data_IF_898004220629
#
_entry.id   IF_898004220629
#
_cell.length_a   1.000
_cell.length_b   1.000
_cell.length_c   1.000
_cell.angle_alpha   90.00
_cell.angle_beta   90.00
_cell.angle_gamma   90.00
#
_symmetry.space_group_name_H-M   'P 1'
#
loop_
_entity.id
_entity.type
_entity.pdbx_description
1 polymer ?
#
# COMPACT_ATOMS: atom_id res chain seq x y z
N UNK A 1 13.89 10.87 11.67
CA UNK A 1 13.44 9.40 11.67
C UNK A 1 14.11 8.71 10.57
N UNK A 2 14.04 7.08 10.74
CA UNK A 2 14.68 6.30 9.86
C UNK A 2 13.77 6.02 8.88
N UNK A 3 14.78 5.98 7.54
CA UNK A 3 14.27 5.68 6.01
C UNK A 3 13.92 4.20 6.68
N UNK A 4 14.76 3.58 7.24
CA UNK A 4 15.46 1.63 7.27
C UNK A 4 14.29 1.24 8.22
N UNK A 5 13.48 0.14 7.99
CA UNK A 5 13.30 -0.67 9.21
C UNK A 5 14.02 -1.52 10.36
N UNK A 6 13.92 -1.64 11.19
CA UNK A 6 14.74 -2.72 11.93
C UNK A 6 14.01 -3.99 12.36
N UNK A 7 14.38 -4.94 12.11
CA UNK A 7 13.81 -6.42 12.36
C UNK A 7 15.08 -7.27 12.82
N UNK A 8 14.63 -8.33 13.70
CA UNK A 8 14.97 -9.14 14.79
C UNK A 8 16.51 -9.46 13.26
N UNK A 9 17.55 -9.31 13.45
CA UNK A 9 18.80 -9.92 12.56
C UNK A 9 18.70 -9.53 11.02
N UNK A 10 18.14 -7.93 11.63
CA UNK A 10 18.16 -7.10 10.10
C UNK A 10 17.98 -5.90 10.04
N UNK A 11 18.49 -5.16 9.32
CA UNK A 11 18.18 -3.62 9.15
C UNK A 11 17.57 -3.43 7.62
N UNK A 12 16.31 -3.31 7.17
CA UNK A 12 16.45 -3.50 5.35
C UNK A 12 15.39 -1.79 5.12
N UNK A 13 15.13 -1.56 3.62
CA UNK A 13 14.69 -0.43 3.06
C UNK A 13 13.90 -0.89 1.56
N UNK A 14 12.81 -1.77 2.12
CA UNK A 14 12.36 -2.62 0.57
C UNK A 14 11.43 -1.70 0.08
N UNK A 15 11.37 -0.90 -0.92
CA UNK A 15 10.13 -0.32 -1.29
C UNK A 15 9.36 -1.05 -3.15
N UNK A 16 8.53 -1.39 -2.98
CA UNK A 16 7.76 -1.46 -4.00
C UNK A 16 6.68 -0.53 -4.49
N UNK A 17 7.25 -0.31 -6.20
CA UNK A 17 6.03 0.48 -6.65
C UNK A 17 4.99 -0.63 -7.57
N UNK A 18 3.62 -0.50 -7.25
CA UNK A 18 2.77 -1.63 -7.66
C UNK A 18 1.44 -0.90 -8.17
N UNK A 19 1.48 -1.68 -9.29
CA UNK A 19 0.40 -0.55 -10.09
C UNK A 19 -1.01 -1.89 -10.48
N UNK A 20 -2.31 -1.71 -9.85
CA UNK A 20 -3.25 -2.35 -9.98
C UNK A 20 -4.34 -1.63 -11.07
N UNK A 21 -4.89 -2.55 -11.92
CA UNK A 21 -5.72 -1.88 -13.05
C UNK A 21 -7.00 -2.43 -12.58
N UNK A 22 -7.75 -1.52 -12.59
CA UNK A 22 -9.34 -2.57 -12.43
C UNK A 22 -9.88 -3.19 -13.72
N UNK A 23 -10.92 -4.33 -13.69
CA UNK A 23 -11.47 -5.45 -13.92
C UNK A 23 -12.01 -4.80 -15.50
N UNK A 24 -11.57 -4.82 -16.34
CA UNK A 24 -11.90 -4.48 -18.07
C UNK A 24 -11.54 -3.05 -18.04
N UNK A 25 -10.51 -2.48 -16.68
CA UNK A 25 -10.12 -1.32 -16.96
C UNK A 25 -11.18 0.01 -17.21
N UNK A 26 -12.63 -1.02 -16.01
CA UNK A 26 -13.92 -0.05 -15.89
C UNK A 26 -13.64 1.10 -14.71
N UNK A 27 -13.98 2.39 -15.34
CA UNK A 27 -13.79 3.92 -15.14
C UNK A 27 -14.79 3.45 -13.65
N UNK A 28 -13.96 2.96 -12.45
CA UNK A 28 -14.93 3.00 -10.88
C UNK A 28 -14.33 3.24 -10.00
N UNK A 29 -12.52 3.68 -10.05
CA UNK A 29 -12.23 4.57 -8.79
C UNK A 29 -12.68 6.21 -9.07
N UNK A 30 -13.70 6.50 -8.55
CA UNK A 30 -14.32 8.07 -8.34
C UNK A 30 -14.07 8.40 -6.89
N UNK A 31 -13.95 9.59 -6.59
CA UNK A 31 -13.76 10.38 -5.02
C UNK A 31 -14.50 9.00 -4.01
N UNK A 32 -15.50 8.43 -3.97
CA UNK A 32 -15.13 7.67 -2.77
C UNK A 32 -14.62 6.30 -2.85
N UNK A 33 -14.77 5.66 -3.51
CA UNK A 33 -13.63 4.59 -3.77
C UNK A 33 -12.54 5.05 -3.60
N UNK A 34 -11.86 5.63 -4.18
CA UNK A 34 -10.51 6.22 -3.91
C UNK A 34 -10.51 6.64 -2.09
N UNK A 35 -11.29 6.81 -1.66
CA UNK A 35 -10.84 7.28 0.04
C UNK A 35 -11.26 6.04 0.75
N UNK A 36 -12.21 4.99 0.31
CA UNK A 36 -12.52 3.55 0.67
C UNK A 36 -11.00 3.23 0.81
N UNK A 37 -10.72 2.91 -0.68
CA UNK A 37 -9.18 2.12 -0.94
C UNK A 37 -8.23 2.65 0.35
N UNK A 38 -8.33 4.03 0.34
CA UNK A 38 -6.59 4.13 1.03
C UNK A 38 -7.12 4.36 2.32
N UNK A 39 -8.55 4.54 3.43
CA UNK A 39 -8.73 4.22 4.54
C UNK A 39 -8.23 2.38 4.97
N UNK A 40 -8.79 1.19 3.18
CA UNK A 40 -8.48 0.13 3.78
C UNK A 40 -6.88 -0.15 3.61
N UNK A 41 -5.99 0.69 3.45
CA UNK A 41 -4.88 0.73 2.98
C UNK A 41 -4.11 0.92 4.11
N UNK A 42 -4.62 1.75 4.99
CA UNK A 42 -4.00 2.10 6.80
C UNK A 42 -4.58 0.89 7.77
N UNK A 43 -5.80 0.18 7.37
CA UNK A 43 -6.00 -0.69 8.48
C UNK A 43 -5.18 -1.95 7.25
N UNK A 44 -4.72 -2.17 6.13
CA UNK A 44 -3.76 -3.49 6.09
C UNK A 44 -1.99 -2.83 6.65
N UNK A 45 -1.92 -1.43 6.43
CA UNK A 45 -0.80 -1.09 7.51
C UNK A 45 -0.63 -1.91 8.91
N UNK A 46 -1.69 -1.75 9.94
CA UNK A 46 -1.93 -1.75 10.81
C UNK A 46 -1.57 -3.59 11.42
N UNK A 47 -2.06 -4.24 10.06
CA UNK A 47 -2.29 -5.67 10.59
C UNK A 47 -0.84 -6.16 10.01
N UNK A 48 -0.06 -6.09 8.73
CA UNK A 48 0.63 -6.89 8.04
C UNK A 48 2.01 -5.60 7.88
N UNK A 49 3.36 -6.07 7.78
CA UNK A 49 4.16 -5.40 7.30
C UNK A 49 4.66 -5.06 6.31
N UNK A 50 3.59 -3.98 6.20
CA UNK A 50 3.26 -3.40 4.75
C UNK A 50 3.13 -1.80 5.27
N UNK A 51 3.73 -0.95 4.79
CA UNK A 51 3.58 0.76 5.07
C UNK A 51 3.49 1.52 3.72
N UNK A 52 2.15 1.89 3.36
CA UNK A 52 1.83 2.72 2.04
C UNK A 52 2.29 4.07 2.34
N UNK A 53 3.38 4.46 1.73
CA UNK A 53 3.89 5.99 1.31
C UNK A 53 3.41 6.84 0.36
N UNK A 54 2.61 6.31 -0.34
CA UNK A 54 1.96 6.83 -1.34
C UNK A 54 0.92 5.94 -2.07
N UNK A 55 -0.39 6.37 -2.47
CA UNK A 55 -1.66 5.78 -3.03
C UNK A 55 -2.00 7.04 -3.65
N UNK A 56 -1.45 6.34 -5.23
CA UNK A 56 -2.34 7.60 -6.12
C UNK A 56 -3.36 6.75 -6.97
N UNK A 57 -4.50 7.41 -6.77
CA UNK A 57 -5.31 6.69 -8.03
C UNK A 57 -6.09 7.24 -9.18
N UNK A 58 -6.13 6.94 -10.24
CA UNK A 58 -7.00 7.47 -11.33
C UNK A 58 -8.51 6.69 -11.51
N UNK A 59 -8.53 6.55 -12.44
CA UNK A 59 -10.36 6.45 -12.76
C UNK A 59 -10.26 4.67 -12.99
N UNK A 60 -9.48 3.86 -13.29
CA UNK A 60 -9.32 2.64 -13.62
C UNK A 60 -8.22 1.71 -13.32
N UNK A 61 -6.88 2.34 -12.42
CA UNK A 61 -5.98 1.71 -11.90
C UNK A 61 -5.50 2.45 -10.79
N UNK A 62 -4.78 1.96 -9.60
CA UNK A 62 -4.32 2.60 -8.43
C UNK A 62 -2.95 2.26 -8.53
N UNK A 63 -2.02 3.23 -8.46
CA UNK A 63 -0.75 3.16 -7.57
C UNK A 63 -0.46 3.12 -6.75
N UNK A 64 0.33 1.65 -5.93
CA UNK A 64 1.06 1.88 -4.34
C UNK A 64 2.15 2.00 -4.18
N UNK A 65 2.78 2.80 -3.57
CA UNK A 65 4.10 2.69 -2.74
C UNK A 65 4.14 2.00 -1.77
N UNK A 66 4.50 0.86 -2.22
CA UNK A 66 4.94 0.28 -0.27
C UNK A 66 6.04 -0.13 0.01
N UNK A 67 6.71 0.25 1.50
CA UNK A 67 7.32 -0.23 2.12
C UNK A 67 7.15 -1.90 2.60
N UNK A 68 7.94 -2.56 2.61
CA UNK A 68 7.77 -4.22 3.19
C UNK A 68 8.80 -3.98 3.79
N UNK A 69 9.36 -5.82 4.22
CA UNK A 69 10.36 -6.22 4.79
C UNK A 69 10.95 -7.56 4.07
N UNK A 70 11.83 -8.26 4.08
CA UNK A 70 12.61 -9.47 3.09
C UNK A 70 11.70 -10.69 3.28
N UNK A 71 10.96 -10.87 4.64
CA UNK A 71 10.27 -11.75 4.91
C UNK A 71 8.60 -12.07 3.70
N UNK A 72 8.65 -10.77 3.33
CA UNK A 72 7.73 -10.65 2.44
C UNK A 72 7.89 -10.78 0.95
N UNK A 73 7.48 -11.85 0.09
CA UNK A 73 7.32 -11.88 -1.28
C UNK A 73 6.46 -10.72 -1.87
N UNK A 74 7.05 -10.81 -2.93
CA UNK A 74 6.29 -9.15 -4.11
C UNK A 74 5.15 -10.34 -4.19
N UNK A 75 5.08 -11.27 -4.60
CA UNK A 75 3.69 -11.92 -5.21
C UNK A 75 2.41 -11.71 -3.88
N UNK A 76 2.44 -11.81 -2.39
CA UNK A 76 2.15 -12.15 -1.44
C UNK A 76 1.81 -10.78 -1.29
N UNK A 77 2.68 -9.43 -1.44
CA UNK A 77 2.24 -8.54 -0.97
C UNK A 77 0.93 -8.13 -2.05
N UNK A 78 0.85 -8.13 -3.20
CA UNK A 78 0.18 -7.44 -4.12
C UNK A 78 -0.96 -8.46 -3.74
N UNK A 79 -1.28 -9.63 -3.59
CA UNK A 79 -2.64 -10.51 -3.33
C UNK A 79 -2.63 -9.95 -1.95
N UNK A 80 -2.54 -9.95 -1.19
CA UNK A 80 -3.08 -9.35 0.26
C UNK A 80 -3.63 -7.70 -0.49
N UNK A 81 -2.97 -6.97 -0.73
CA UNK A 81 -3.31 -5.58 -1.28
C UNK A 81 -4.80 -5.82 -1.82
N UNK A 82 -4.62 -6.40 -3.21
CA UNK A 82 -6.07 -7.06 -4.07
C UNK A 82 -7.17 -7.44 -3.16
N UNK A 83 -6.67 -8.50 -2.33
CA UNK A 83 -7.82 -9.34 -2.04
C UNK A 83 -8.68 -8.35 -1.15
N UNK A 84 -7.91 -7.90 -0.24
CA UNK A 84 -8.55 -6.76 0.89
C UNK A 84 -9.33 -5.77 0.10
N UNK A 85 -8.23 -5.01 -0.48
CA UNK A 85 -8.98 -4.14 -0.76
C UNK A 85 -10.42 -4.15 -1.71
N UNK A 86 -10.39 -5.45 -2.82
CA UNK A 86 -11.65 -5.50 -3.50
C UNK A 86 -12.72 -6.68 -2.65
N UNK A 87 -12.38 -6.94 -1.45
CA UNK A 87 -13.56 -7.79 -0.31
C UNK A 87 -14.56 -6.43 0.36
N UNK A 88 -13.77 -5.36 0.67
CA UNK A 88 -13.43 -4.28 1.49
C UNK A 88 -14.51 -3.48 0.39
N UNK A 89 -14.16 -2.96 -0.58
CA UNK A 89 -15.15 -2.32 -1.66
C UNK A 89 -16.30 -2.74 -1.97
N UNK A 90 -16.53 -3.72 -1.90
CA UNK A 90 -17.58 -4.61 -2.69
C UNK A 90 -18.40 -4.47 -1.10
N UNK A 91 -17.90 -4.54 0.05
CA UNK A 91 -18.78 -4.77 0.86
C UNK A 91 -19.35 -3.14 1.23
N UNK A 92 -18.35 -2.59 1.44
CA UNK A 92 -18.74 -0.97 1.42
C UNK A 92 -19.30 -0.19 0.66
N UNK A 93 -19.15 -0.61 -0.60
CA UNK A 93 -19.78 -0.33 -2.03
C UNK A 93 -20.34 -1.36 -2.98
N UNK A 94 -21.33 -1.78 -2.33
CA UNK A 94 -22.07 -2.91 -3.14
C UNK A 94 -22.39 -2.81 -4.74
N UNK A 95 -22.91 -0.98 -4.97
CA UNK A 95 -23.11 -0.91 -6.04
C UNK A 95 -21.83 -0.67 -7.51
N UNK A 96 -20.73 -0.94 -6.76
CA UNK A 96 -19.36 -1.37 -7.62
C UNK A 96 -19.18 -2.92 -8.17
N UNK A 97 -19.70 -3.64 -7.08
CA UNK A 97 -19.90 -4.78 -7.69
C UNK A 97 -21.03 -5.35 -8.65
N UNK A 98 -22.08 -4.41 -8.60
CA UNK A 98 -22.82 -4.50 -9.55
C UNK A 98 -22.31 -4.68 -10.76
N UNK A 99 -21.42 -3.22 -10.82
CA UNK A 99 -21.00 -2.47 -12.02
C UNK A 99 -19.85 -3.22 -12.59
N UNK A 100 -19.45 -3.91 -12.32
CA UNK A 100 -18.14 -4.81 -12.33
C UNK A 100 -19.09 -6.47 -12.59
N UNK A 101 -20.72 -6.49 -12.97
CA UNK A 101 -21.21 -7.75 -13.36
C UNK A 101 -21.14 -8.80 -12.11
N UNK A 102 -20.88 -8.38 -10.68
CA UNK A 102 -20.50 -9.78 -10.05
C UNK A 102 -19.27 -10.02 -9.99
N UNK A 103 -18.50 -9.95 -10.91
CA UNK A 103 -16.91 -10.18 -10.90
C UNK A 103 -15.92 -9.46 -10.34
N UNK A 104 -14.61 -10.12 -10.42
CA UNK A 104 -13.29 -9.57 -9.43
C UNK A 104 -13.26 -7.78 -9.58
N UNK A 105 -12.88 -7.36 -8.69
CA UNK A 105 -12.66 -5.50 -8.39
C UNK A 105 -11.55 -5.33 -9.67
N UNK A 106 -10.51 -6.18 -9.60
CA UNK A 106 -8.91 -5.84 -10.18
C UNK A 106 -9.00 -7.14 -11.42
N UNK A 107 -8.17 -6.68 -12.18
CA UNK A 107 -8.09 -7.43 -13.44
C UNK A 107 -6.42 -8.57 -13.09
N UNK A 108 -6.17 -9.67 -13.14
CA UNK A 108 -5.32 -10.57 -12.87
C UNK A 108 -4.03 -10.11 -12.78
N UNK A 109 -3.62 -9.23 -13.60
CA UNK A 109 -2.39 -8.65 -14.01
C UNK A 109 -2.26 -7.48 -13.10
N UNK A 110 -0.83 -7.02 -13.12
CA UNK A 110 -0.24 -5.94 -12.22
C UNK A 110 1.02 -5.79 -12.80
N UNK A 111 1.51 -4.33 -12.35
CA UNK A 111 3.11 -4.25 -12.58
C UNK A 111 3.54 -3.94 -11.35
N UNK A 112 4.74 -4.28 -11.13
CA UNK A 112 5.71 -4.26 -9.81
C UNK A 112 7.16 -3.97 -10.20
N UNK A 113 7.65 -2.89 -9.59
CA UNK A 113 9.33 -2.78 -9.61
C UNK A 113 9.70 -2.94 -8.14
N UNK A 114 11.06 -2.53 -7.91
CA UNK A 114 11.57 -1.78 -6.59
C UNK A 114 11.76 -0.39 -6.96
N UNK A 115 12.13 0.41 -5.78
CA UNK A 115 12.23 1.69 -5.90
C UNK A 115 13.87 1.59 -5.14
N UNK A 116 14.73 2.35 -5.91
CA UNK A 116 16.39 2.64 -5.52
C UNK A 116 16.52 3.30 -4.13
N UNK A 117 17.95 3.31 -3.64
CA UNK A 117 17.65 4.28 -2.62
C UNK A 117 17.49 5.32 -2.35
N UNK A 118 18.01 6.09 -3.40
CA UNK A 118 17.75 7.90 -3.46
C UNK A 118 16.36 8.46 -3.70
N UNK A 119 15.29 7.15 -4.37
CA UNK A 119 13.95 7.13 -4.18
C UNK A 119 13.50 6.83 -3.32
N UNK A 120 13.73 6.20 -2.79
CA UNK A 120 13.14 5.59 -1.39
C UNK A 120 13.08 6.86 -0.12
N UNK A 121 14.13 7.47 0.14
CA UNK A 121 14.25 8.50 0.64
C UNK A 121 13.66 9.63 0.34
N UNK A 122 13.61 9.64 -0.95
CA UNK A 122 12.42 11.07 -1.02
C UNK A 122 11.14 10.53 -1.08
N UNK A 123 10.38 9.45 -1.46
CA UNK A 123 9.16 9.08 -1.10
C UNK A 123 8.73 9.12 0.27
N UNK A 124 9.96 8.55 1.32
CA UNK A 124 9.72 8.80 2.58
C UNK A 124 9.09 10.10 2.96
N UNK A 125 10.43 11.31 2.82
CA UNK A 125 10.43 12.36 2.76
C UNK A 125 9.16 13.19 2.53
N UNK A 126 9.17 13.21 1.11
CA UNK A 126 7.26 13.36 0.58
C UNK A 126 6.05 13.16 1.13
N UNK A 127 5.94 12.06 1.65
CA UNK A 127 4.90 11.20 2.43
C UNK A 127 4.96 11.82 3.72
N UNK A 128 5.37 11.91 4.35
CA UNK A 128 5.93 12.64 5.71
C UNK A 128 5.29 14.15 5.72
N UNK A 129 6.01 14.81 4.71
CA UNK A 129 6.15 16.04 4.51
C UNK A 129 4.16 16.43 4.02
N UNK A 130 4.02 16.11 3.11
CA UNK A 130 2.67 16.13 2.36
C UNK A 130 1.53 15.47 2.73
N UNK A 131 1.68 14.45 3.47
CA UNK A 131 -0.11 13.65 3.96
C UNK A 131 0.24 14.02 5.33
N UNK A 132 0.86 15.37 5.83
CA UNK A 132 0.80 15.67 7.32
C UNK A 132 0.51 14.04 8.18
N UNK A 133 1.17 12.90 8.09
CA UNK A 133 0.96 12.04 8.71
C UNK A 133 2.48 11.30 9.81
N UNK A 134 3.01 12.32 9.61
CA UNK A 134 4.13 12.36 10.46
C UNK A 134 4.51 11.09 11.74
N UNK A 135 3.02 11.68 12.41
CA UNK A 135 2.57 10.62 13.98
C UNK A 135 2.63 9.57 13.52
N UNK A 136 1.85 9.14 12.79
CA UNK A 136 1.04 8.32 12.44
C UNK A 136 2.15 7.34 11.62
N UNK A 137 2.97 7.41 11.20
CA UNK A 137 4.23 6.99 10.03
C UNK A 137 5.27 6.68 10.83
N UNK A 138 5.60 7.37 12.31
CA UNK A 138 6.46 7.47 13.60
C UNK A 138 5.73 6.21 14.45
N UNK A 139 4.73 6.20 14.86
CA UNK A 139 3.75 5.42 15.26
C UNK A 139 3.93 4.07 14.56
N UNK A 140 3.45 4.01 13.43
CA UNK A 140 3.36 2.44 13.11
C UNK A 140 4.82 2.06 12.81
N UNK A 141 5.83 2.73 12.95
CA UNK A 141 7.52 2.21 12.58
C UNK A 141 8.18 1.86 14.14
N UNK A 142 7.42 2.39 15.11
CA UNK A 142 8.37 2.24 16.36
C UNK A 142 8.37 0.89 16.85
N UNK A 143 7.58 0.03 16.68
CA UNK A 143 7.17 -1.21 17.02
C UNK A 143 7.89 -1.84 16.17
N UNK A 144 8.38 -1.76 15.36
CA UNK A 144 9.34 -2.18 14.02
C UNK A 144 10.45 -2.40 14.57
N UNK A 145 10.91 -1.07 15.08
CA UNK A 145 12.12 -0.40 15.04
C UNK A 145 12.90 -0.25 16.54
N UNK A 146 12.10 -0.49 17.25
CA UNK A 146 12.59 -0.96 18.78
C UNK A 146 13.46 -1.73 19.28
N UNK A 147 13.53 -2.99 18.74
CA UNK A 147 14.89 -3.67 19.03
C UNK A 147 16.34 -3.41 18.98
N UNK A 148 16.26 -2.16 18.13
CA UNK A 148 17.38 -1.39 17.39
C UNK A 148 17.62 -0.27 17.82
N UNK A 149 16.96 0.14 18.62
CA UNK A 149 16.97 1.80 18.75
C UNK A 149 18.32 2.11 19.78
N UNK A 150 19.40 1.11 19.96
CA UNK A 150 20.40 1.51 20.34
C UNK A 150 21.45 1.83 18.87
N UNK A 151 21.38 0.91 17.74
CA UNK A 151 22.14 1.37 16.58
C UNK A 151 22.60 2.58 16.27
#
# INVERSE_FOLDING_TARGET
>A
MSLYLHKSHNVNCIIYHIVCPTKYRRIIILKRIDQTIKNICLEITRRYDMHFLEIGTDKDHVHFLVQSVPMMLPKNIVQTIKSITAREVFKQNPEVKKQLWGGAFWTTGYFISTVGRAGSEMAVAKYVKNQGREKEYKKLHTDQITLFDGL
#
